data_IF_401940997418
#
_entry.id   IF_401940997418
#
_cell.length_a   1.000
_cell.length_b   1.000
_cell.length_c   1.000
_cell.angle_alpha   90.00
_cell.angle_beta   90.00
_cell.angle_gamma   90.00
#
_symmetry.space_group_name_H-M   'P 1'
#
loop_
_entity.id
_entity.type
_entity.pdbx_description
1 polymer ?
#
# COMPACT_ATOMS: atom_id res chain seq x y z
N UNK A 1 -33.96 20.29 28.24
CA UNK A 1 -32.58 20.01 28.41
C UNK A 1 -31.81 18.55 27.60
N UNK A 2 -32.09 17.83 28.43
CA UNK A 2 -31.60 16.70 28.22
C UNK A 2 -32.09 15.90 26.49
N UNK A 3 -33.39 16.16 26.27
CA UNK A 3 -33.20 15.86 24.87
C UNK A 3 -32.64 16.65 23.80
N UNK A 4 -32.37 17.54 23.91
CA UNK A 4 -31.61 18.71 22.91
C UNK A 4 -30.42 17.89 22.85
N UNK A 5 -29.36 17.57 23.91
CA UNK A 5 -28.38 16.87 24.31
C UNK A 5 -27.74 15.83 23.50
N UNK A 6 -28.93 15.17 23.86
CA UNK A 6 -28.83 13.75 22.72
C UNK A 6 -29.40 14.00 21.24
N UNK A 7 -29.41 14.78 21.05
CA UNK A 7 -30.03 15.15 19.17
C UNK A 7 -28.67 15.71 19.04
N UNK A 8 -27.94 16.78 19.91
CA UNK A 8 -26.72 17.28 19.52
C UNK A 8 -26.11 16.00 19.71
N UNK A 9 -25.73 15.00 20.44
CA UNK A 9 -24.64 14.11 20.04
C UNK A 9 -25.25 13.30 19.25
N UNK A 10 -26.36 12.83 18.79
CA UNK A 10 -26.75 12.36 17.55
C UNK A 10 -25.80 12.76 16.14
N UNK A 11 -26.16 13.94 16.08
CA UNK A 11 -25.73 15.12 15.03
C UNK A 11 -24.75 14.93 14.36
N UNK A 12 -23.39 15.27 15.85
CA UNK A 12 -22.24 15.71 15.69
C UNK A 12 -21.81 13.90 15.54
N UNK A 13 -22.22 13.35 15.55
CA UNK A 13 -21.48 11.76 15.23
C UNK A 13 -21.84 11.46 13.79
N UNK A 14 -22.63 12.08 12.75
CA UNK A 14 -23.04 12.23 11.08
C UNK A 14 -21.67 12.61 10.88
N UNK A 15 -21.40 13.91 11.54
CA UNK A 15 -20.24 14.52 10.58
C UNK A 15 -18.62 14.20 10.40
N UNK A 16 -18.81 12.83 11.44
CA UNK A 16 -17.42 12.16 11.72
C UNK A 16 -16.94 11.52 10.25
N UNK A 17 -16.31 11.67 9.45
CA UNK A 17 -15.31 10.63 8.76
C UNK A 17 -14.87 9.69 9.18
N UNK A 18 -15.41 9.04 10.12
CA UNK A 18 -14.22 7.71 10.89
C UNK A 18 -14.42 6.79 9.72
N UNK A 19 -15.21 6.72 8.83
CA UNK A 19 -14.80 5.32 7.62
C UNK A 19 -13.86 5.01 7.49
N UNK A 20 -12.93 4.23 6.94
CA UNK A 20 -12.09 3.52 5.91
C UNK A 20 -12.06 4.38 4.94
N UNK A 21 -11.48 4.92 4.66
CA UNK A 21 -11.01 5.24 3.23
C UNK A 21 -10.13 4.32 2.75
N UNK A 22 -10.23 3.98 1.49
CA UNK A 22 -9.22 3.58 0.65
C UNK A 22 -8.24 4.07 0.16
N UNK A 23 -6.86 3.74 0.75
CA UNK A 23 -5.64 4.92 0.31
C UNK A 23 -4.95 5.05 -1.08
N UNK A 24 -4.62 3.64 -1.35
CA UNK A 24 -4.27 2.94 -2.56
C UNK A 24 -4.45 1.63 -3.13
N UNK A 25 -5.02 1.63 -4.36
CA UNK A 25 -5.10 0.26 -4.88
C UNK A 25 -3.83 0.06 -5.88
N UNK A 26 -2.92 -1.32 -5.85
CA UNK A 26 -2.24 -1.57 -6.57
C UNK A 26 -3.02 -2.37 -7.40
N UNK A 27 -2.64 -2.21 -8.88
CA UNK A 27 -3.05 -2.98 -10.21
C UNK A 27 -2.61 -4.57 -10.58
N UNK A 28 -1.71 -4.72 -9.51
CA UNK A 28 -0.60 -6.44 -8.95
C UNK A 28 -0.55 -6.63 -7.89
N UNK A 29 -0.42 -7.98 -7.54
CA UNK A 29 -0.14 -8.57 -6.72
C UNK A 29 1.12 -7.05 -6.08
N UNK A 30 0.78 -7.14 -4.72
CA UNK A 30 1.28 -6.65 -3.49
C UNK A 30 1.34 -6.88 -2.17
N UNK A 31 2.91 -6.93 -1.34
CA UNK A 31 2.97 -7.29 -0.17
C UNK A 31 4.39 -6.54 0.49
N UNK A 32 3.92 -7.00 2.23
CA UNK A 32 5.04 -6.29 2.82
C UNK A 32 6.17 -7.10 2.78
N UNK A 33 7.50 -6.14 3.41
CA UNK A 33 8.53 -6.52 3.64
C UNK A 33 9.65 -5.97 4.35
N UNK A 34 10.25 -6.51 5.66
CA UNK A 34 10.96 -5.92 6.15
C UNK A 34 12.29 -5.85 6.25
N UNK A 35 13.13 -4.30 6.11
CA UNK A 35 14.63 -3.91 5.60
C UNK A 35 15.38 -3.75 6.90
N UNK A 36 16.49 -4.55 7.23
CA UNK A 36 17.09 -4.07 8.36
C UNK A 36 17.42 -2.60 8.57
N UNK A 37 18.00 -1.66 7.75
CA UNK A 37 18.06 -0.61 7.54
C UNK A 37 16.80 0.67 7.37
N UNK A 38 15.64 0.11 6.67
CA UNK A 38 14.63 0.73 5.93
C UNK A 38 13.39 0.85 6.55
N UNK A 39 13.02 -0.28 7.62
CA UNK A 39 11.44 -0.47 7.86
C UNK A 39 10.82 -1.47 6.94
N UNK A 40 9.25 -1.86 7.24
CA UNK A 40 8.99 -2.16 6.11
C UNK A 40 8.22 -1.15 5.15
N UNK A 41 8.51 -1.87 4.05
CA UNK A 41 7.63 -1.56 2.59
C UNK A 41 7.04 -2.58 2.12
N UNK A 42 6.43 -1.56 1.33
CA UNK A 42 5.31 -2.34 0.25
C UNK A 42 6.29 -2.87 -0.71
N UNK A 43 6.16 -4.01 -1.81
CA UNK A 43 7.01 -4.59 -3.10
C UNK A 43 5.47 -5.19 -3.82
N UNK A 44 5.66 -4.35 -5.03
CA UNK A 44 4.81 -4.53 -6.05
C UNK A 44 5.63 -5.05 -7.14
N UNK A 45 5.35 -5.88 -8.07
CA UNK A 45 5.53 -5.81 -9.19
C UNK A 45 5.07 -5.74 -10.28
N UNK A 46 5.84 -5.03 -10.89
CA UNK A 46 6.11 -4.16 -12.58
C UNK A 46 5.88 -4.82 -13.80
N UNK A 47 5.25 -6.04 -14.02
CA UNK A 47 5.57 -7.13 -15.27
C UNK A 47 5.60 -6.27 -16.26
N UNK A 48 5.28 -5.28 -16.92
CA UNK A 48 5.07 -4.37 -17.76
C UNK A 48 6.43 -4.14 -18.27
N UNK A 49 6.98 -3.54 -17.30
CA UNK A 49 8.94 -2.80 -17.06
C UNK A 49 9.62 -3.69 -16.49
N UNK A 50 9.51 -4.50 -16.23
CA UNK A 50 10.33 -5.79 -15.31
C UNK A 50 10.99 -5.66 -14.24
N UNK A 51 9.99 -4.98 -13.37
CA UNK A 51 10.61 -4.01 -12.22
C UNK A 51 10.12 -4.47 -11.09
N UNK A 52 10.87 -4.95 -10.17
CA UNK A 52 10.26 -4.66 -8.64
C UNK A 52 10.19 -3.49 -8.23
N UNK A 53 8.78 -2.85 -7.51
CA UNK A 53 9.15 -1.57 -7.02
C UNK A 53 8.87 -1.61 -5.64
N UNK A 54 9.25 -0.57 -4.43
CA UNK A 54 9.42 -0.83 -3.18
C UNK A 54 8.42 1.02 -2.80
N UNK A 55 7.45 0.35 -2.10
CA UNK A 55 7.02 1.99 -1.55
C UNK A 55 7.02 2.27 0.06
N UNK A 56 7.42 2.82 0.23
CA UNK A 56 6.57 3.55 2.11
C UNK A 56 5.62 3.10 2.17
N UNK A 57 5.38 2.91 3.68
CA UNK A 57 3.94 2.54 4.42
C UNK A 57 3.14 3.71 3.85
N UNK A 58 3.71 4.81 3.49
CA UNK A 58 2.39 5.83 2.39
C UNK A 58 2.70 6.09 1.30
N UNK A 59 2.72 4.41 0.68
CA UNK A 59 2.47 4.72 -0.52
C UNK A 59 3.62 5.31 -1.72
N UNK A 60 4.51 6.24 -1.45
CA UNK A 60 5.27 7.07 -1.88
C UNK A 60 6.33 5.81 -2.18
N UNK A 61 6.84 5.94 -3.41
CA UNK A 61 7.89 5.13 -4.32
C UNK A 61 9.39 5.02 -3.35
N UNK A 62 9.83 4.44 -2.93
CA UNK A 62 10.94 4.23 -2.17
C UNK A 62 12.24 3.80 -3.10
N UNK A 63 12.07 2.41 -3.70
CA UNK A 63 12.94 2.21 -4.84
C UNK A 63 12.43 1.38 -5.69
N UNK A 64 13.19 1.27 -7.29
CA UNK A 64 13.01 0.56 -7.95
C UNK A 64 13.71 -0.41 -8.64
N UNK A 65 13.69 -1.67 -8.52
CA UNK A 65 14.70 -2.54 -8.86
C UNK A 65 14.32 -2.77 -10.17
N UNK A 66 15.24 -2.91 -11.49
CA UNK A 66 15.11 -3.30 -12.34
C UNK A 66 15.38 -4.94 -12.65
N UNK A 67 14.73 -5.69 -12.95
CA UNK A 67 14.96 -7.06 -12.94
C UNK A 67 15.14 -7.92 -14.81
N UNK A 68 16.31 -8.56 -14.88
CA UNK A 68 16.78 -9.59 -16.02
C UNK A 68 15.78 -10.34 -16.85
N UNK A 69 14.96 -10.25 -16.75
CA UNK A 69 13.64 -11.34 -17.50
C UNK A 69 14.31 -11.77 -18.92
N UNK A 70 14.47 -12.94 -19.08
CA UNK A 70 14.80 -13.52 -20.21
C UNK A 70 13.55 -13.56 -21.59
N UNK A 71 14.21 -13.73 -22.90
CA UNK A 71 13.06 -13.24 -24.08
C UNK A 71 11.84 -14.45 -23.86
N UNK A 72 10.60 -14.46 -24.17
CA UNK A 72 9.55 -15.53 -23.99
C UNK A 72 9.14 -15.41 -22.83
N UNK A 73 9.71 -14.77 -21.21
CA UNK A 73 9.06 -14.77 -20.18
C UNK A 73 8.79 -13.80 -19.58
N UNK A 74 7.77 -13.68 -17.97
CA UNK A 74 7.21 -12.52 -17.50
C UNK A 74 7.99 -13.12 -15.78
N UNK A 75 6.99 -11.93 -14.95
CA UNK A 75 7.22 -11.96 -13.74
C UNK A 75 6.37 -12.51 -12.99
N UNK A 76 6.11 -13.62 -12.28
CA UNK A 76 5.54 -14.62 -11.75
C UNK A 76 5.06 -14.25 -9.90
N UNK A 77 6.69 -14.01 -9.60
CA UNK A 77 6.11 -13.71 -8.17
C UNK A 77 7.48 -12.94 -7.85
N UNK A 78 7.74 -12.58 -6.79
CA UNK A 78 8.65 -11.92 -5.25
C UNK A 78 8.71 -13.01 -4.19
N UNK A 79 9.76 -13.99 -4.31
CA UNK A 79 10.09 -14.86 -3.16
C UNK A 79 10.80 -14.12 -1.81
N UNK A 80 11.78 -13.26 -2.14
CA UNK A 80 12.50 -12.95 -1.03
C UNK A 80 12.61 -11.21 -1.19
N UNK A 81 12.58 -10.50 -0.80
CA UNK A 81 13.56 -9.36 -0.59
C UNK A 81 14.78 -8.60 0.64
N UNK A 82 16.05 -8.67 0.30
CA UNK A 82 16.84 -8.65 1.14
C UNK A 82 17.55 -7.34 1.17
N UNK A 83 17.79 -6.42 1.42
CA UNK A 83 19.17 -5.53 1.71
C UNK A 83 19.99 -5.55 2.08
#
# INVERSE_FOLDING_TARGET
>A
MKILLSILMLTAGMVLFAQPSLETVYSVSTNICSLEKAGDKYYAMDIANKQCRLYNMDHSLFLTINLTVPEGYYLFDIQQISR
#
